data_IF_425052986133
#
_entry.id   IF_425052986133
#
_cell.length_a   1.000
_cell.length_b   1.000
_cell.length_c   1.000
_cell.angle_alpha   90.00
_cell.angle_beta   90.00
_cell.angle_gamma   90.00
#
_symmetry.space_group_name_H-M   'P 1'
#
loop_
_entity.id
_entity.type
_entity.pdbx_description
1 polymer ?
#
# COMPACT_ATOMS: atom_id res chain seq x y z
N UNK A 1 1.46 23.31 -7.76
CA UNK A 1 0.35 21.98 -7.65
C UNK A 1 -0.03 21.88 -6.10
N UNK A 2 -0.87 21.94 -5.72
CA UNK A 2 -1.63 21.14 -3.96
C UNK A 2 -0.53 19.82 -3.44
N UNK A 3 0.43 20.07 -2.92
CA UNK A 3 0.95 18.59 -2.15
C UNK A 3 -0.48 17.13 -2.29
N UNK A 4 -1.79 17.79 -1.50
CA UNK A 4 -2.75 16.81 -1.30
C UNK A 4 -3.47 16.37 -2.77
N UNK A 5 -3.45 17.17 -3.81
CA UNK A 5 -3.86 16.62 -4.91
C UNK A 5 -2.87 16.24 -6.31
N UNK A 6 -1.90 16.42 -5.83
CA UNK A 6 -0.27 15.95 -5.94
C UNK A 6 -0.73 14.02 -5.74
N UNK A 7 -0.31 13.83 -4.71
CA UNK A 7 -0.78 12.48 -3.58
C UNK A 7 -2.01 11.78 -4.06
N UNK A 8 -3.36 12.49 -4.28
CA UNK A 8 -4.25 11.79 -4.28
C UNK A 8 -4.34 11.20 -6.38
N UNK A 9 -3.64 12.05 -7.15
CA UNK A 9 -3.97 11.77 -8.70
C UNK A 9 -2.64 10.93 -9.29
N UNK A 10 -1.37 10.81 -8.43
CA UNK A 10 -0.63 10.01 -8.33
C UNK A 10 -1.35 8.44 -7.44
N UNK A 11 -1.89 8.92 -6.67
CA UNK A 11 -2.37 7.19 -6.20
C UNK A 11 -3.35 6.38 -6.74
N UNK A 12 -4.15 7.35 -7.56
CA UNK A 12 -5.62 6.96 -8.66
C UNK A 12 -4.86 6.47 -9.64
N UNK A 13 -3.50 7.23 -10.39
CA UNK A 13 -2.69 6.56 -11.37
C UNK A 13 -2.20 4.86 -10.86
N UNK A 14 -1.27 5.11 -10.15
CA UNK A 14 -0.63 3.73 -9.22
C UNK A 14 -1.92 2.62 -9.04
N UNK A 15 -3.09 2.76 -8.77
CA UNK A 15 -4.15 1.75 -8.27
C UNK A 15 -4.88 1.08 -9.97
N UNK A 16 -4.86 2.24 -10.84
CA UNK A 16 -5.31 1.97 -11.89
C UNK A 16 -4.72 1.04 -12.77
N UNK A 17 -2.98 1.75 -12.54
CA UNK A 17 -1.50 0.61 -13.67
C UNK A 17 -1.77 -0.72 -12.76
N UNK A 18 -1.85 -0.86 -11.27
CA UNK A 18 -1.64 -1.93 -10.89
C UNK A 18 -2.99 -3.41 -11.07
N UNK A 19 -3.87 -2.45 -11.21
CA UNK A 19 -5.60 -3.31 -11.75
C UNK A 19 -5.31 -3.53 -13.22
N UNK A 20 -4.43 -2.52 -14.02
CA UNK A 20 -4.86 -3.29 -15.24
C UNK A 20 -3.34 -3.65 -15.87
N UNK A 21 -2.14 -3.93 -15.26
CA UNK A 21 -1.64 -4.96 -15.40
C UNK A 21 -1.62 -6.22 -14.84
N UNK A 22 -2.56 -6.19 -14.03
CA UNK A 22 -3.30 -7.50 -12.58
C UNK A 22 -4.41 -8.18 -13.80
N UNK A 23 -5.63 -7.78 -14.08
CA UNK A 23 -6.12 -7.83 -14.82
C UNK A 23 -5.24 -8.71 -16.55
N UNK A 24 -4.66 -7.46 -16.95
CA UNK A 24 -3.96 -8.36 -17.91
C UNK A 24 -2.60 -9.69 -17.87
N UNK A 25 -2.48 -9.90 -16.72
CA UNK A 25 -1.63 -10.95 -15.98
C UNK A 25 -2.40 -11.93 -15.98
N UNK A 26 -4.40 -11.92 -15.84
CA UNK A 26 -4.94 -13.09 -15.75
C UNK A 26 -5.17 -13.16 -14.04
N UNK A 27 -4.68 -12.51 -13.05
CA UNK A 27 -4.68 -12.32 -11.45
C UNK A 27 -6.24 -12.10 -11.27
N UNK A 28 -6.80 -12.90 -10.66
CA UNK A 28 -8.23 -12.98 -10.06
C UNK A 28 -8.04 -13.01 -8.28
N UNK A 29 -6.83 -13.29 -8.07
CA UNK A 29 -6.38 -13.63 -6.23
C UNK A 29 -6.66 -11.87 -6.18
N UNK A 30 -7.90 -11.82 -5.11
CA UNK A 30 -7.99 -10.68 -4.51
C UNK A 30 -6.79 -10.67 -3.06
N UNK A 31 -6.17 -11.68 -3.03
CA UNK A 31 -5.05 -11.37 -1.44
C UNK A 31 -4.33 -10.47 -1.81
N UNK A 32 -3.78 -10.62 -3.55
CA UNK A 32 -2.80 -9.97 -3.96
C UNK A 32 -2.95 -8.37 -4.18
N UNK A 33 -3.78 -8.10 -4.98
CA UNK A 33 -4.35 -6.84 -5.41
C UNK A 33 -4.50 -6.17 -3.63
N UNK A 34 -5.09 -6.84 -2.51
CA UNK A 34 -4.52 -5.76 -1.65
C UNK A 34 -3.64 -5.52 -0.89
N UNK A 35 -2.39 -6.57 -1.19
CA UNK A 35 -1.03 -6.48 -0.53
C UNK A 35 -0.43 -5.61 -1.90
N UNK A 36 -0.34 -5.26 -3.03
CA UNK A 36 -0.37 -4.49 -3.71
C UNK A 36 -0.52 -2.90 -3.45
N UNK A 37 -2.12 -2.74 -3.39
CA UNK A 37 -2.81 -1.29 -3.08
C UNK A 37 -2.23 -0.89 -1.42
N UNK A 38 -1.92 -1.99 -0.79
CA UNK A 38 -1.20 -1.68 0.55
C UNK A 38 0.13 -1.17 0.33
N UNK A 39 0.76 -1.48 -0.47
CA UNK A 39 2.34 -1.21 -0.42
C UNK A 39 2.30 0.18 -1.37
N UNK A 40 1.51 0.30 -2.46
CA UNK A 40 1.50 1.53 -2.78
C UNK A 40 0.78 2.42 -1.95
N UNK A 41 -0.28 2.88 -1.22
CA UNK A 41 -0.66 3.36 -0.60
C UNK A 41 0.53 4.19 0.46
N UNK A 42 1.61 2.87 1.17
CA UNK A 42 2.78 3.27 2.31
C UNK A 42 4.03 3.99 1.50
N UNK A 43 4.03 3.86 0.10
CA UNK A 43 5.11 4.41 -0.37
C UNK A 43 4.92 5.74 -1.33
N UNK A 44 3.57 6.06 -1.18
CA UNK A 44 3.32 7.07 -1.70
C UNK A 44 3.19 8.28 -0.66
N UNK A 45 2.80 7.95 0.65
CA UNK A 45 2.91 8.31 1.88
C UNK A 45 3.80 8.54 2.27
N UNK A 46 5.18 7.44 2.46
CA UNK A 46 6.26 7.96 2.75
C UNK A 46 7.09 9.24 1.78
N UNK A 47 6.75 8.83 0.14
CA UNK A 47 7.47 9.48 -0.48
C UNK A 47 7.05 11.28 -0.34
N UNK A 48 5.89 11.37 -0.55
CA UNK A 48 5.06 12.50 -0.71
C UNK A 48 4.73 13.55 0.26
N UNK A 49 4.89 12.70 1.80
CA UNK A 49 4.53 13.34 3.08
C UNK A 49 6.38 13.70 3.61
N UNK A 50 6.24 15.29 3.88
CA UNK A 50 7.36 15.96 3.64
C UNK A 50 7.62 15.49 5.46
N UNK A 51 8.55 15.29 5.27
CA UNK A 51 9.46 14.29 7.07
C UNK A 51 9.18 15.67 7.90
N UNK A 52 8.36 15.71 8.29
CA UNK A 52 7.55 16.99 9.56
C UNK A 52 8.31 16.84 10.90
N UNK A 53 9.73 16.54 10.73
CA UNK A 53 10.26 16.70 12.06
C UNK A 53 10.00 15.75 13.12
N UNK A 54 10.78 14.61 13.11
CA UNK A 54 11.49 14.01 14.28
C UNK A 54 11.16 14.87 15.79
N UNK A 55 10.28 14.98 16.08
CA UNK A 55 9.71 15.59 17.20
C UNK A 55 8.21 15.17 17.59
N UNK A 56 7.43 14.71 17.60
CA UNK A 56 6.44 13.72 17.43
C UNK A 56 6.36 12.53 17.90
N UNK A 57 6.60 11.59 18.63
CA UNK A 57 7.04 9.99 18.30
C UNK A 57 5.78 9.36 18.05
N UNK A 58 4.63 9.45 18.07
CA UNK A 58 3.27 9.31 18.09
C UNK A 58 2.27 10.01 16.51
N UNK A 59 2.83 10.26 15.93
CA UNK A 59 2.50 10.64 14.68
C UNK A 59 1.96 9.64 13.08
N UNK A 60 2.14 8.29 13.62
CA UNK A 60 2.04 6.99 12.99
C UNK A 60 0.38 7.93 11.89
N UNK A 61 -0.07 7.31 10.43
CA UNK A 61 -1.09 7.51 10.56
C UNK A 61 -1.92 6.55 10.66
N UNK A 62 -2.74 6.21 11.64
CA UNK A 62 -3.50 5.19 11.86
C UNK A 62 -4.04 4.34 11.14
N UNK A 63 -4.25 5.19 9.35
CA UNK A 63 -4.46 4.44 8.47
C UNK A 63 -3.66 3.86 7.88
N UNK A 64 -2.71 4.36 7.95
CA UNK A 64 -1.23 3.89 7.18
C UNK A 64 -0.59 2.32 8.38
N UNK A 65 -0.67 2.49 9.53
CA UNK A 65 -0.74 1.63 10.32
C UNK A 65 -1.34 0.49 10.46
N UNK A 66 -2.73 0.82 10.16
CA UNK A 66 -3.98 -0.58 9.80
C UNK A 66 -3.74 -1.09 8.82
N UNK A 67 -3.26 -0.26 7.77
CA UNK A 67 -3.01 -1.00 6.59
C UNK A 67 -1.70 -2.06 6.39
N UNK A 68 -0.87 -1.30 6.82
CA UNK A 68 0.65 -1.63 7.46
C UNK A 68 0.30 -3.25 8.53
N UNK A 69 -0.54 -3.49 9.09
CA UNK A 69 -0.93 -4.75 10.30
C UNK A 69 -1.86 -5.51 8.98
N UNK A 70 -2.41 -5.16 8.24
CA UNK A 70 -3.76 -6.03 7.33
C UNK A 70 -2.27 -6.68 6.81
N UNK A 71 -1.41 -5.83 5.95
CA UNK A 71 -0.54 -6.26 4.65
C UNK A 71 0.23 -7.21 5.38
N UNK A 72 0.98 -7.44 6.52
CA UNK A 72 1.62 -8.32 7.31
C UNK A 72 0.99 -9.79 7.55
N UNK A 73 -0.57 -9.45 7.89
CA UNK A 73 -1.60 -10.50 8.29
C UNK A 73 -1.42 -11.17 7.23
N UNK A 74 -1.47 -10.60 5.70
CA UNK A 74 -1.80 -11.39 4.30
C UNK A 74 -0.65 -12.21 4.12
N UNK A 75 0.33 -11.31 4.37
CA UNK A 75 1.85 -11.74 3.45
C UNK A 75 2.20 -12.79 4.93
N UNK A 76 2.06 -12.87 5.93
CA UNK A 76 2.26 -14.17 6.89
C UNK A 76 1.67 -15.33 6.66
N UNK A 77 0.09 -15.04 6.17
CA UNK A 77 -1.05 -16.29 5.80
C UNK A 77 -0.38 -16.78 4.50
N UNK A 78 -0.03 -15.74 3.92
CA UNK A 78 0.99 -16.46 2.29
C UNK A 78 1.92 -16.96 1.95
N UNK A 79 3.15 -16.59 3.61
CA UNK A 79 4.59 -17.03 3.72
C UNK A 79 3.78 -18.81 3.94
N UNK A 80 3.30 -18.63 5.23
CA UNK A 80 2.72 -19.84 5.76
C UNK A 80 2.49 -21.07 4.27
N UNK A 81 1.62 -20.40 4.03
CA UNK A 81 0.49 -21.43 2.77
C UNK A 81 2.37 -22.03 1.70
N UNK A 82 2.87 -21.14 1.56
CA UNK A 82 3.93 -21.66 0.56
C UNK A 82 5.08 -22.58 1.54
N UNK A 83 5.01 -22.61 2.84
CA UNK A 83 6.49 -23.22 3.57
C UNK A 83 5.79 -24.46 4.10
N UNK A 84 4.16 -24.63 4.40
CA UNK A 84 3.37 -25.91 4.48
C UNK A 84 3.04 -26.80 2.86
N UNK A 85 3.59 -26.16 1.97
CA UNK A 85 3.60 -26.82 0.75
C UNK A 85 4.41 -26.92 -0.04
#
# INVERSE_FOLDING_TARGET
>A
MDRHILFILLLSAFFLFTVAIFVGAGEKRLDVYISVFTIEYLALVEILRPRRKLLTPLRLDPVGLGLFIIFCFIVTRKVVEILMR
#
